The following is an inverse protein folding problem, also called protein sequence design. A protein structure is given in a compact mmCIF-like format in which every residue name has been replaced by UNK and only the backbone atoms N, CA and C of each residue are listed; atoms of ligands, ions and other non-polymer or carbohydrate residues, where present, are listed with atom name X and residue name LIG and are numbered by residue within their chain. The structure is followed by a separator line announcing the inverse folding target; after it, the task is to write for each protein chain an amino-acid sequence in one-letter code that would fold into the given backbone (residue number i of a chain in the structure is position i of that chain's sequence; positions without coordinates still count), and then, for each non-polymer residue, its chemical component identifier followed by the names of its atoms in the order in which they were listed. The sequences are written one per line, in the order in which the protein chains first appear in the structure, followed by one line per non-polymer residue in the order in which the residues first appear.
data_IF_145667651972
#
_entry.id   IF_145667651972
#
_cell.length_a   1.000
_cell.length_b   1.000
_cell.length_c   1.000
_cell.angle_alpha   90.00
_cell.angle_beta   90.00
_cell.angle_gamma   90.00
#
_symmetry.space_group_name_H-M   'P 1'
#
loop_
_entity.id
_entity.type
_entity.pdbx_description
1 polymer ?
#
# COMPACT_ATOMS: atom_id res chain seq x y z
N UNK A 1 -24.87 43.03 -45.09
CA UNK A 1 -24.19 43.44 -43.35
C UNK A 1 -23.34 42.03 -43.09
N UNK A 2 -21.86 42.44 -43.15
CA UNK A 2 -21.01 41.27 -43.52
C UNK A 2 -20.68 41.17 -41.79
N UNK A 3 -20.33 40.35 -41.10
CA UNK A 3 -19.84 40.17 -39.76
C UNK A 3 -18.43 40.34 -39.70
N UNK A 4 -17.92 41.23 -38.54
CA UNK A 4 -16.70 41.53 -37.90
C UNK A 4 -15.51 40.56 -37.88
N UNK A 5 -14.44 40.71 -38.32
CA UNK A 5 -13.54 39.58 -38.91
C UNK A 5 -13.25 40.53 -36.87
N UNK A 6 -12.86 38.72 -36.37
CA UNK A 6 -11.92 38.84 -35.11
C UNK A 6 -10.64 39.48 -35.52
N UNK A 7 -9.50 40.02 -34.37
CA UNK A 7 -8.67 40.43 -34.50
C UNK A 7 -7.77 39.17 -34.07
N UNK A 8 -6.49 38.74 -35.06
CA UNK A 8 -5.59 38.10 -35.13
C UNK A 8 -5.13 38.04 -33.72
N UNK A 9 -5.06 36.52 -32.96
CA UNK A 9 -3.61 36.46 -31.52
C UNK A 9 -2.73 36.83 -31.40
N UNK A 10 -2.53 38.28 -30.82
CA UNK A 10 -1.02 38.69 -30.39
C UNK A 10 -0.11 38.04 -30.13
N UNK A 11 0.74 37.50 -30.74
CA UNK A 11 1.94 36.99 -29.96
C UNK A 11 1.76 37.43 -28.20
N UNK A 12 1.65 36.95 -27.45
CA UNK A 12 1.97 36.69 -26.22
C UNK A 12 3.58 36.98 -26.11
N UNK A 13 4.43 38.01 -26.07
CA UNK A 13 5.87 38.25 -25.76
C UNK A 13 5.61 38.36 -23.91
N UNK A 14 7.25 37.67 -24.22
CA UNK A 14 8.00 37.35 -23.10
C UNK A 14 7.02 38.22 -21.99
N UNK A 15 6.66 37.27 -20.76
CA UNK A 15 6.33 37.44 -19.16
C UNK A 15 7.82 37.55 -18.93
N UNK A 16 7.89 39.00 -18.29
CA UNK A 16 9.28 39.31 -17.65
C UNK A 16 9.27 39.19 -16.08
N UNK A 17 9.40 38.04 -16.13
CA UNK A 17 9.53 37.12 -14.38
C UNK A 17 9.78 38.22 -13.81
N UNK A 18 9.75 39.26 -13.04
CA UNK A 18 9.95 40.08 -12.09
C UNK A 18 10.70 39.27 -11.04
N UNK A 19 12.09 39.29 -11.33
CA UNK A 19 13.43 38.50 -10.38
C UNK A 19 12.88 39.86 -8.95
N UNK A 20 12.62 39.33 -8.09
CA UNK A 20 12.35 39.99 -6.52
C UNK A 20 13.77 40.04 -6.18
N UNK A 21 14.66 40.55 -5.92
CA UNK A 21 15.91 40.71 -5.25
C UNK A 21 15.15 40.47 -3.67
N UNK A 22 15.22 38.85 -3.09
CA UNK A 22 15.46 38.12 -2.31
C UNK A 22 16.11 39.13 -0.98
N UNK A 23 15.47 39.20 0.25
CA UNK A 23 15.58 40.21 1.13
C UNK A 23 16.72 38.63 1.87
N UNK A 24 17.54 39.52 2.83
CA UNK A 24 18.79 38.68 3.46
C UNK A 24 17.74 37.84 4.35
N UNK A 25 16.67 38.08 5.20
CA UNK A 25 16.02 37.42 5.91
C UNK A 25 14.92 36.38 5.00
N UNK A 26 15.28 36.50 3.78
CA UNK A 26 13.97 35.29 2.99
C UNK A 26 15.34 34.30 2.81
N UNK A 27 16.51 34.71 2.53
CA UNK A 27 17.53 34.15 2.19
C UNK A 27 17.68 33.39 3.23
N UNK A 28 17.70 33.86 4.39
CA UNK A 28 18.10 32.69 5.99
C UNK A 28 17.26 32.21 6.17
N UNK A 29 16.20 32.25 5.53
CA UNK A 29 15.20 31.45 5.56
C UNK A 29 15.03 30.20 4.76
N UNK A 30 15.20 30.77 3.41
CA UNK A 30 15.28 29.55 2.35
C UNK A 30 16.25 28.67 3.25
N UNK A 31 17.56 28.89 3.58
CA UNK A 31 18.91 28.14 3.60
C UNK A 31 18.41 27.24 4.93
N UNK A 32 17.88 28.41 6.43
CA UNK A 32 17.16 27.42 7.21
C UNK A 32 16.31 26.02 6.96
N UNK A 33 15.63 26.54 5.87
CA UNK A 33 14.48 25.37 5.54
C UNK A 33 15.15 24.27 4.75
N UNK A 34 16.06 25.02 3.88
CA UNK A 34 17.19 23.60 2.93
C UNK A 34 17.79 22.64 4.60
N UNK A 35 18.40 23.46 5.01
CA UNK A 35 19.35 22.61 5.97
C UNK A 35 17.98 21.72 6.99
N UNK A 36 16.91 22.18 7.41
CA UNK A 36 16.21 21.30 8.18
C UNK A 36 15.86 20.20 7.25
N UNK A 37 14.87 20.59 5.92
CA UNK A 37 14.38 19.67 4.96
C UNK A 37 15.73 18.24 4.84
N UNK A 38 16.76 18.67 4.65
CA UNK A 38 18.16 17.90 4.41
C UNK A 38 18.20 17.04 5.99
N UNK A 39 18.01 17.84 6.86
CA UNK A 39 18.32 17.33 8.28
C UNK A 39 17.14 15.79 8.05
N UNK A 40 15.78 16.22 7.92
CA UNK A 40 14.88 15.30 8.21
C UNK A 40 14.94 14.07 6.73
N UNK A 41 15.77 14.35 5.75
CA UNK A 41 15.64 13.53 5.46
C UNK A 41 16.65 12.42 5.66
N UNK A 42 18.04 12.80 5.89
CA UNK A 42 19.19 12.09 6.70
C UNK A 42 18.29 11.45 7.73
N UNK A 43 17.76 11.88 8.36
CA UNK A 43 17.33 10.80 9.93
C UNK A 43 16.23 9.98 9.28
N UNK A 44 15.42 10.07 8.47
CA UNK A 44 14.32 9.37 7.24
C UNK A 44 15.32 7.77 6.85
N UNK A 45 16.16 8.68 5.66
CA UNK A 45 17.07 7.70 5.22
C UNK A 45 17.93 6.88 5.64
N UNK A 46 18.41 7.15 6.82
CA UNK A 46 19.80 6.48 7.33
C UNK A 46 19.34 5.29 7.98
N UNK A 47 18.34 4.88 8.61
CA UNK A 47 18.34 3.96 9.10
C UNK A 47 17.77 2.37 8.19
N UNK A 48 17.34 3.06 6.64
CA UNK A 48 17.04 1.89 6.01
C UNK A 48 17.88 1.93 5.04
N UNK A 49 19.47 2.68 4.96
CA UNK A 49 20.75 2.71 4.51
C UNK A 49 21.36 1.89 5.30
N UNK A 50 21.33 1.96 6.49
CA UNK A 50 22.19 1.50 7.73
C UNK A 50 21.76 -0.08 7.36
N UNK A 51 19.97 -1.01 7.35
CA UNK A 51 19.79 -2.17 7.34
C UNK A 51 20.63 -2.40 5.43
N UNK A 52 20.47 -1.94 4.62
CA UNK A 52 21.30 -2.00 3.35
C UNK A 52 22.63 -2.64 3.17
N UNK A 53 23.50 -1.51 4.28
CA UNK A 53 24.80 -1.65 4.78
C UNK A 53 24.90 -3.35 5.44
N UNK A 54 24.45 -3.39 6.60
CA UNK A 54 24.77 -4.41 7.54
C UNK A 54 24.10 -5.85 6.69
N UNK A 55 23.09 -5.59 5.53
CA UNK A 55 22.80 -6.89 4.88
C UNK A 55 23.47 -7.00 3.56
N UNK A 56 24.75 -6.08 3.46
CA UNK A 56 25.50 -6.41 2.31
C UNK A 56 26.83 -6.81 2.78
N UNK A 57 27.06 -6.91 4.22
CA UNK A 57 28.46 -6.91 5.10
C UNK A 57 28.40 -8.47 5.79
N UNK A 58 29.41 -9.05 5.47
CA UNK A 58 29.93 -9.88 6.06
C UNK A 58 29.16 -9.89 7.40
N UNK A 59 28.92 -11.04 7.93
CA UNK A 59 28.15 -11.71 9.18
C UNK A 59 29.02 -11.49 10.50
N UNK A 60 29.75 -11.99 10.54
CA UNK A 60 31.38 -11.99 11.08
C UNK A 60 31.80 -11.06 11.39
N UNK A 61 31.74 -10.26 10.55
CA UNK A 61 32.87 -9.34 10.52
C UNK A 61 31.62 -7.54 10.99
N UNK A 62 30.29 -7.74 10.75
CA UNK A 62 29.39 -7.11 10.84
C UNK A 62 28.88 -6.92 12.94
N UNK A 63 29.18 -8.14 13.28
CA UNK A 63 29.51 -8.76 14.59
C UNK A 63 30.86 -7.75 15.63
N UNK A 64 31.40 -7.41 14.73
CA UNK A 64 32.77 -6.37 15.65
C UNK A 64 31.89 -4.76 15.59
N UNK A 65 31.02 -4.33 15.16
CA UNK A 65 30.66 -3.32 15.60
C UNK A 65 31.36 -2.41 14.07
N UNK A 66 31.10 -0.99 14.14
CA UNK A 66 31.89 0.14 13.61
C UNK A 66 31.32 0.40 12.05
N UNK A 67 30.56 -0.16 11.64
CA UNK A 67 30.05 -0.11 10.54
C UNK A 67 28.79 0.60 10.28
N UNK A 68 29.04 1.96 9.38
CA UNK A 68 27.66 2.62 9.63
C UNK A 68 27.30 3.37 8.42
N UNK A 69 28.27 3.72 7.16
CA UNK A 69 27.74 4.09 5.92
C UNK A 69 28.17 2.80 4.72
N UNK A 70 29.34 2.15 4.92
CA UNK A 70 29.62 1.03 4.17
C UNK A 70 30.04 0.27 4.65
N UNK A 71 29.42 -1.15 3.52
CA UNK A 71 30.05 -2.61 4.16
C UNK A 71 32.06 -2.67 4.29
N UNK A 72 32.03 -3.16 5.45
CA UNK A 72 33.28 -3.06 5.43
C UNK A 72 34.17 -4.34 4.24
N UNK A 73 33.62 -5.63 4.46
CA UNK A 73 33.70 -6.71 3.92
C UNK A 73 32.21 -7.04 3.29
N UNK A 74 32.45 -7.12 1.38
CA UNK A 74 30.79 -7.36 0.60
C UNK A 74 30.74 -8.60 0.84
N UNK A 75 29.73 -8.94 1.28
CA UNK A 75 29.45 -10.32 1.25
C UNK A 75 27.77 -10.95 0.90
N UNK A 76 27.28 -11.46 -0.29
CA UNK A 76 25.85 -12.16 -0.64
C UNK A 76 25.09 -12.93 -0.04
N UNK A 77 26.35 -13.38 0.73
CA UNK A 77 25.87 -15.01 1.85
C UNK A 77 24.24 -14.92 2.48
N UNK A 78 24.28 -13.57 2.89
CA UNK A 78 23.16 -13.32 3.62
C UNK A 78 21.94 -13.25 2.80
N UNK A 79 21.92 -13.07 1.81
CA UNK A 79 20.72 -13.26 0.38
C UNK A 79 20.57 -14.47 0.22
N UNK A 80 22.16 -15.45 -0.10
CA UNK A 80 22.23 -17.09 -0.18
C UNK A 80 21.07 -17.53 0.73
N UNK A 81 21.55 -17.02 2.15
CA UNK A 81 20.65 -17.88 2.86
C UNK A 81 19.18 -17.75 3.00
N UNK A 82 18.55 -16.37 3.10
CA UNK A 82 17.73 -15.79 2.72
C UNK A 82 16.86 -16.58 1.64
N UNK A 83 17.26 -17.08 0.40
CA UNK A 83 16.76 -17.68 -0.46
C UNK A 83 16.91 -19.28 -0.63
N UNK A 84 17.76 -19.59 0.53
CA UNK A 84 17.93 -21.29 0.65
C UNK A 84 16.55 -21.59 1.88
N UNK A 85 16.22 -20.77 2.54
CA UNK A 85 15.69 -20.69 3.54
C UNK A 85 13.84 -20.92 2.93
N UNK A 86 13.75 -21.98 3.01
CA UNK A 86 12.36 -22.81 2.66
C UNK A 86 10.93 -22.05 3.43
N UNK A 87 11.34 -22.07 4.39
CA UNK A 87 10.54 -20.73 5.22
C UNK A 87 10.06 -19.64 5.01
N UNK A 88 11.54 -18.78 4.61
CA UNK A 88 11.51 -17.26 3.71
C UNK A 88 10.74 -17.41 2.75
N UNK A 89 11.21 -18.15 1.68
CA UNK A 89 10.90 -18.97 0.18
C UNK A 89 8.71 -18.53 0.25
N UNK A 90 8.69 -19.61 0.56
CA UNK A 90 6.99 -20.18 1.24
C UNK A 90 6.17 -19.04 1.74
N UNK A 91 6.84 -18.13 2.96
CA UNK A 91 6.26 -17.11 3.12
C UNK A 91 6.19 -15.71 2.00
N UNK A 92 7.41 -15.81 1.60
CA UNK A 92 7.21 -14.61 0.66
C UNK A 92 6.53 -15.02 -0.46
N UNK A 93 5.82 -16.07 -1.29
CA UNK A 93 5.28 -16.54 -1.83
C UNK A 93 3.40 -16.21 -1.25
N UNK A 94 3.40 -16.90 -0.13
CA UNK A 94 1.98 -16.85 0.83
C UNK A 94 1.79 -15.16 0.57
N UNK A 95 2.99 -14.12 0.78
CA UNK A 95 2.53 -12.82 0.69
C UNK A 95 2.39 -11.99 -0.31
N UNK A 96 2.89 -12.36 -1.28
CA UNK A 96 2.60 -12.19 -2.81
C UNK A 96 0.98 -13.04 -3.27
N UNK A 97 0.82 -13.71 -2.63
CA UNK A 97 -0.72 -14.30 -3.10
C UNK A 97 -1.38 -13.74 -2.50
N UNK A 98 -1.51 -13.82 -1.19
CA UNK A 98 -2.38 -12.87 -0.58
C UNK A 98 -2.56 -10.84 -0.81
N UNK A 99 -1.39 -10.65 -0.94
CA UNK A 99 -1.62 -9.19 -1.45
C UNK A 99 -2.51 -8.99 -3.38
N UNK A 100 -1.83 -10.07 -3.97
CA UNK A 100 -2.36 -9.84 -5.02
C UNK A 100 -4.03 -10.03 -5.20
N UNK A 101 -4.60 -11.58 -4.75
CA UNK A 101 -5.58 -12.03 -4.43
C UNK A 101 -6.27 -11.02 -3.87
N UNK A 102 -6.24 -10.55 -2.65
CA UNK A 102 -6.42 -9.49 -1.94
C UNK A 102 -6.87 -8.41 -2.23
N UNK A 103 -6.03 -7.48 -3.34
CA UNK A 103 -6.60 -6.19 -3.89
C UNK A 103 -7.23 -6.93 -5.21
N UNK A 104 -7.31 -7.88 -5.83
CA UNK A 104 -8.13 -8.56 -6.83
C UNK A 104 -9.99 -8.47 -6.56
N UNK A 105 -9.65 -9.02 -4.79
CA UNK A 105 -10.83 -9.54 -4.61
C UNK A 105 -11.94 -8.23 -3.62
N UNK A 106 -11.24 -7.87 -3.20
CA UNK A 106 -11.32 -6.31 -2.64
C UNK A 106 -11.85 -5.39 -3.24
N UNK A 107 -10.79 -5.07 -4.25
CA UNK A 107 -11.36 -3.91 -5.01
C UNK A 107 -12.73 -4.09 -6.19
N UNK A 108 -13.12 -5.73 -6.80
CA UNK A 108 -14.37 -6.18 -7.37
C UNK A 108 -14.93 -6.18 -6.18
N UNK A 109 -15.27 -6.78 -4.93
CA UNK A 109 -16.50 -6.85 -3.92
C UNK A 109 -16.76 -5.53 -3.23
N UNK A 110 -16.01 -4.63 -3.13
CA UNK A 110 -16.19 -2.90 -2.84
C UNK A 110 -16.24 -2.02 -3.90
N UNK A 111 -16.01 -2.47 -5.10
CA UNK A 111 -16.72 -1.99 -6.26
C UNK A 111 -18.02 -1.70 -7.10
N UNK A 112 -18.37 -3.49 -6.48
CA UNK A 112 -20.09 -3.64 -6.98
C UNK A 112 -20.63 -3.07 -5.93
N UNK A 113 -20.42 -3.18 -4.70
CA UNK A 113 -21.63 -2.64 -3.50
C UNK A 113 -21.60 -0.94 -3.72
N UNK A 114 -20.57 -0.37 -3.91
CA UNK A 114 -20.57 1.09 -3.90
C UNK A 114 -21.20 1.07 -5.18
N UNK A 115 -21.15 0.70 -6.76
CA UNK A 115 -21.72 1.21 -7.30
C UNK A 115 -23.38 1.08 -7.25
N UNK A 116 -23.77 -0.24 -6.83
CA UNK A 116 -25.30 -0.25 -6.48
C UNK A 116 -25.70 1.12 -5.53
N UNK A 117 -24.98 0.84 -4.64
CA UNK A 117 -25.24 1.94 -3.66
C UNK A 117 -25.12 3.23 -4.09
N UNK A 118 -24.64 3.15 -5.75
CA UNK A 118 -24.83 4.95 -6.08
C UNK A 118 -25.75 5.49 -6.39
N UNK A 119 -26.36 4.29 -7.20
CA UNK A 119 -27.86 3.57 -7.64
C UNK A 119 -28.85 5.01 -6.87
N UNK A 120 -29.61 5.97 -7.77
CA UNK A 120 -30.29 6.93 -7.05
C UNK A 120 -31.34 6.22 -6.49
N UNK A 121 -32.45 5.26 -7.34
CA UNK A 121 -33.72 5.01 -6.95
C UNK A 121 -33.40 3.25 -6.05
N UNK A 122 -32.22 3.08 -5.61
CA UNK A 122 -32.02 1.70 -4.59
C UNK A 122 -33.07 1.67 -3.55
N UNK A 123 -33.86 0.69 -3.47
CA UNK A 123 -34.82 0.59 -2.36
C UNK A 123 -34.47 -0.01 -1.05
N UNK A 124 -34.39 1.09 -0.02
CA UNK A 124 -33.83 0.47 1.43
C UNK A 124 -32.05 1.04 1.31
N UNK A 125 -31.62 2.17 0.55
CA UNK A 125 -30.58 2.52 0.74
C UNK A 125 -30.04 2.87 1.71
N UNK A 126 -31.23 3.88 2.76
CA UNK A 126 -31.06 4.40 4.10
C UNK A 126 -30.64 3.36 4.69
N UNK A 127 -30.91 2.25 4.93
CA UNK A 127 -30.83 0.87 5.39
C UNK A 127 -29.96 0.39 5.62
N UNK A 128 -29.27 0.07 4.55
CA UNK A 128 -28.41 -0.93 4.29
C UNK A 128 -27.03 0.46 4.61
N UNK A 129 -26.86 1.17 4.41
CA UNK A 129 -25.85 2.67 4.97
C UNK A 129 -25.58 2.83 6.00
N UNK A 130 -26.80 2.54 7.02
CA UNK A 130 -26.84 2.44 8.23
C UNK A 130 -26.18 1.22 8.71
N UNK A 131 -26.71 0.30 8.42
CA UNK A 131 -26.30 -1.20 9.03
C UNK A 131 -25.18 -1.70 8.52
N UNK A 132 -24.08 -0.78 7.34
CA UNK A 132 -22.57 -0.52 7.20
C UNK A 132 -21.91 0.30 8.19
N UNK A 133 -22.67 1.42 8.42
CA UNK A 133 -21.98 2.63 9.13
C UNK A 133 -21.50 1.74 10.57
N UNK A 134 -22.41 0.90 11.57
CA UNK A 134 -23.06 0.58 12.52
C UNK A 134 -21.50 0.11 12.87
N UNK A 135 -20.70 -1.40 12.07
CA UNK A 135 -19.39 -1.47 12.71
C UNK A 135 -18.49 -1.18 12.30
N UNK A 136 -18.27 0.29 11.67
CA UNK A 136 -17.14 0.98 11.26
C UNK A 136 -16.66 2.12 12.22
N UNK A 137 -18.09 2.29 13.30
CA UNK A 137 -17.74 3.13 14.82
C UNK A 137 -17.66 1.64 15.81
N UNK A 138 -18.08 0.98 15.81
CA UNK A 138 -18.80 -0.29 16.74
C UNK A 138 -17.85 -0.99 16.52
N UNK A 139 -17.03 -1.64 17.04
CA UNK A 139 -15.54 -2.33 16.82
C UNK A 139 -15.84 -3.82 17.95
N UNK A 140 -16.22 -4.65 17.41
CA UNK A 140 -16.32 -5.92 18.66
C UNK A 140 -15.12 -6.47 19.03
N UNK A 141 -14.34 -5.88 19.32
CA UNK A 141 -12.82 -6.38 20.13
C UNK A 141 -12.14 -7.57 19.15
N UNK A 142 -10.60 -7.66 19.56
CA UNK A 142 -10.16 -9.06 18.93
C UNK A 142 -10.45 -10.30 19.50
N UNK A 143 -10.64 -10.49 20.62
CA UNK A 143 -11.02 -11.42 21.09
C UNK A 143 -12.72 -12.20 20.67
N UNK A 144 -13.93 -11.59 20.51
CA UNK A 144 -15.04 -12.40 20.01
C UNK A 144 -14.77 -12.28 18.56
N UNK A 145 -14.10 -11.15 17.63
CA UNK A 145 -13.61 -11.89 16.15
C UNK A 145 -12.82 -13.02 16.06
N UNK A 146 -11.73 -13.06 17.05
CA UNK A 146 -10.97 -13.99 16.83
C UNK A 146 -11.99 -15.34 16.75
N UNK A 147 -12.93 -15.78 17.68
CA UNK A 147 -13.99 -16.71 18.08
C UNK A 147 -14.72 -16.84 17.17
N UNK A 148 -15.65 -15.36 15.99
CA UNK A 148 -16.04 -15.82 15.11
C UNK A 148 -15.29 -16.55 13.84
N UNK A 149 -13.88 -16.26 13.30
CA UNK A 149 -13.14 -17.01 12.74
C UNK A 149 -13.17 -18.06 13.06
N UNK A 150 -12.76 -18.58 14.72
CA UNK A 150 -12.72 -20.11 14.91
C UNK A 150 -13.89 -21.10 13.82
N UNK A 151 -14.95 -20.52 14.57
CA UNK A 151 -16.36 -21.06 14.36
C UNK A 151 -16.31 -21.03 12.93
N UNK A 152 -16.31 -19.92 12.13
CA UNK A 152 -16.22 -20.09 10.52
C UNK A 152 -14.92 -21.38 9.65
N UNK A 153 -14.15 -21.63 10.63
CA UNK A 153 -12.97 -22.40 10.50
C UNK A 153 -12.45 -21.74 9.54
N UNK A 154 -12.24 -20.22 9.67
CA UNK A 154 -11.33 -19.74 8.56
C UNK A 154 -9.63 -19.60 8.99
N UNK A 155 -9.03 -19.74 10.57
CA UNK A 155 -7.86 -20.12 11.45
C UNK A 155 -6.89 -21.17 10.70
N UNK A 156 -6.09 -21.15 10.46
CA UNK A 156 -5.23 -21.81 9.78
C UNK A 156 -5.00 -22.10 8.79
N UNK A 157 -5.98 -21.54 8.30
CA UNK A 157 -6.23 -21.21 6.70
C UNK A 157 -5.43 -20.15 5.63
N UNK A 158 -5.35 -20.25 4.60
CA UNK A 158 -5.17 -19.16 3.19
C UNK A 158 -5.93 -17.81 3.76
N UNK A 159 -7.11 -18.43 3.71
CA UNK A 159 -8.74 -17.80 3.80
C UNK A 159 -9.01 -16.84 4.32
N UNK A 160 -8.22 -17.08 5.17
CA UNK A 160 -8.40 -15.66 6.27
C UNK A 160 -7.70 -14.30 6.49
N UNK A 161 -6.57 -14.49 5.27
CA UNK A 161 -6.26 -13.16 4.77
C UNK A 161 -7.01 -12.82 3.70
N UNK A 162 -8.01 -13.59 3.03
CA UNK A 162 -8.72 -12.93 1.68
C UNK A 162 -10.09 -12.48 2.38
N UNK A 163 -10.93 -13.47 3.35
CA UNK A 163 -12.60 -13.02 3.61
C UNK A 163 -12.78 -11.86 4.55
N UNK A 164 -12.21 -11.76 5.28
CA UNK A 164 -12.29 -10.69 5.91
C UNK A 164 -11.94 -9.22 5.79
N UNK A 165 -10.79 -9.32 4.62
CA UNK A 165 -10.94 -8.34 3.82
C UNK A 165 -11.64 -7.53 2.53
N UNK A 166 -12.31 -8.61 2.36
CA UNK A 166 -12.60 -8.41 0.82
C UNK A 166 -14.09 -7.11 0.58
N UNK A 167 -14.29 -6.87 1.82
CA UNK A 167 -14.90 -5.39 1.81
C UNK A 167 -14.80 -4.50 2.92
N UNK A 168 -14.79 -3.14 2.38
CA UNK A 168 -14.79 -1.89 3.13
C UNK A 168 -15.40 -1.12 2.91
N UNK A 169 -16.71 -1.01 3.94
CA UNK A 169 -17.21 0.33 3.50
C UNK A 169 -16.75 1.22 3.56
N UNK A 170 -15.41 1.82 4.07
CA UNK A 170 -15.02 3.49 3.65
C UNK A 170 -14.99 3.63 2.52
N UNK A 171 -13.98 2.76 1.85
CA UNK A 171 -13.80 2.41 0.09
C UNK A 171 -14.83 2.70 -0.42
N UNK A 172 -15.43 1.54 0.27
CA UNK A 172 -17.21 1.84 -1.25
C UNK A 172 -17.58 3.47 -0.67
N UNK A 173 -17.51 4.05 0.36
CA UNK A 173 -17.86 5.82 0.30
C UNK A 173 -17.16 5.88 -0.86
N UNK A 174 -15.85 6.25 -0.86
CA UNK A 174 -15.30 7.17 -2.25
C UNK A 174 -15.38 6.53 -3.19
N UNK A 175 -15.56 5.35 -3.65
CA UNK A 175 -16.26 4.69 -4.82
C UNK A 175 -17.52 5.63 -5.36
N UNK A 176 -18.22 5.22 -4.11
CA UNK A 176 -19.66 5.80 -4.53
C UNK A 176 -19.64 7.63 -4.92
N UNK A 177 -18.20 8.42 -3.93
CA UNK A 177 -18.85 9.69 -4.52
C UNK A 177 -18.07 9.50 -5.99
N UNK A 178 -16.62 8.96 -6.19
CA UNK A 178 -16.43 8.31 -7.49
C UNK A 178 -17.57 8.75 -8.51
N UNK A 179 -18.05 7.55 -8.34
CA UNK A 179 -19.52 7.11 -9.22
C UNK A 179 -20.69 8.12 -9.45
N UNK A 180 -21.32 8.88 -8.31
CA UNK A 180 -21.91 9.98 -8.43
C UNK A 180 -21.52 10.93 -9.30
N UNK A 181 -20.13 11.49 -9.36
CA UNK A 181 -19.51 12.05 -10.37
C UNK A 181 -19.79 12.22 -11.93
N UNK A 182 -20.23 11.08 -12.65
CA UNK A 182 -20.23 11.04 -13.21
C UNK A 182 -21.74 10.96 -14.08
N UNK A 183 -21.82 12.24 -15.08
CA UNK A 183 -23.33 12.69 -15.62
C UNK A 183 -23.81 11.20 -15.79
N UNK A 184 -25.54 11.59 -15.24
CA UNK A 184 -26.52 10.53 -15.42
C UNK A 184 -26.59 10.07 -16.84
N UNK A 185 -26.75 10.99 -17.51
CA UNK A 185 -26.93 11.29 -18.83
C UNK A 185 -26.13 10.00 -19.86
N UNK A 186 -24.84 9.60 -19.09
CA UNK A 186 -23.91 9.11 -19.77
C UNK A 186 -24.80 7.25 -19.59
N UNK A 187 -24.95 7.27 -18.37
CA UNK A 187 -25.87 6.11 -17.75
C UNK A 187 -27.19 5.57 -17.97
N UNK A 188 -28.48 6.41 -18.93
CA UNK A 188 -28.95 6.81 -19.29
C UNK A 188 -29.31 6.28 -20.91
N UNK A 189 -27.90 6.91 -21.63
CA UNK A 189 -27.77 6.79 -22.88
C UNK A 189 -27.67 4.97 -22.93
N UNK A 190 -26.53 4.41 -22.28
CA UNK A 190 -26.30 3.13 -22.00
C UNK A 190 -27.52 2.09 -22.05
N UNK A 191 -28.56 2.50 -20.96
CA UNK A 191 -30.03 1.97 -20.91
C UNK A 191 -30.68 2.07 -21.89
N UNK A 192 -30.46 2.86 -22.35
CA UNK A 192 -31.46 3.06 -23.99
C UNK A 192 -30.40 2.15 -25.00
N UNK A 193 -29.25 1.94 -25.20
CA UNK A 193 -28.90 1.35 -26.09
C UNK A 193 -29.21 -0.50 -25.72
N UNK A 194 -29.82 -0.72 -24.69
CA UNK A 194 -30.10 -1.96 -24.19
C UNK A 194 -28.93 -2.62 -22.98
N UNK A 195 -27.94 -1.82 -22.61
CA UNK A 195 -27.04 -2.08 -22.15
C UNK A 195 -27.21 -2.49 -21.00
N UNK A 196 -27.17 -3.84 -19.89
CA UNK A 196 -27.34 -4.30 -18.86
C UNK A 196 -26.27 -3.83 -17.64
N UNK A 197 -26.62 -3.45 -17.00
CA UNK A 197 -26.04 -2.83 -15.33
C UNK A 197 -24.58 -3.39 -15.25
N UNK A 198 -24.15 -5.14 -15.16
CA UNK A 198 -22.73 -5.50 -15.19
C UNK A 198 -22.07 -4.62 -16.54
N UNK A 199 -22.59 -4.32 -17.87
CA UNK A 199 -22.09 -3.91 -18.46
C UNK A 199 -21.41 -2.38 -18.62
N UNK A 200 -22.94 -1.90 -17.99
CA UNK A 200 -22.36 -0.42 -17.43
C UNK A 200 -21.06 -0.31 -16.44
N UNK A 201 -21.53 -1.09 -15.61
CA UNK A 201 -19.93 -1.00 -14.27
C UNK A 201 -19.47 -1.29 -14.89
N UNK A 202 -18.47 -2.22 -15.72
CA UNK A 202 -17.48 -2.32 -16.39
C UNK A 202 -17.10 -1.75 -17.27
N UNK A 203 -17.62 -1.08 -18.47
CA UNK A 203 -17.05 -0.59 -19.66
C UNK A 203 -17.82 1.14 -19.22
N UNK A 204 -18.01 1.84 -18.61
CA UNK A 204 -18.59 2.85 -18.23
C UNK A 204 -17.84 3.38 -16.52
N UNK A 205 -18.21 2.67 -15.82
CA UNK A 205 -18.69 3.62 -14.45
C UNK A 205 -17.07 2.79 -13.65
N UNK A 206 -16.43 1.89 -13.95
CA UNK A 206 -15.34 1.73 -13.78
C UNK A 206 -14.03 2.49 -14.31
N UNK A 207 -14.08 2.43 -15.86
CA UNK A 207 -13.11 3.15 -16.22
C UNK A 207 -13.09 5.27 -16.01
N UNK A 208 -13.99 5.50 -15.94
CA UNK A 208 -14.27 6.72 -15.39
C UNK A 208 -13.87 7.14 -14.22
N UNK A 209 -13.79 6.31 -13.13
CA UNK A 209 -12.81 6.02 -12.02
C UNK A 209 -12.20 5.47 -11.38
N UNK A 210 -11.20 5.23 -12.82
CA UNK A 210 -9.88 4.38 -12.77
C UNK A 210 -8.86 4.98 -11.91
N UNK A 211 -9.33 5.96 -11.45
CA UNK A 211 -8.18 6.63 -10.54
C UNK A 211 -8.16 6.54 -8.95
N UNK A 212 -9.77 6.33 -8.84
CA UNK A 212 -10.39 5.75 -7.13
C UNK A 212 -9.59 4.72 -7.41
N UNK A 213 -10.02 3.62 -7.60
CA UNK A 213 -10.35 2.03 -7.98
C UNK A 213 -8.49 2.00 -7.80
N UNK A 214 -7.67 2.36 -8.42
CA UNK A 214 -6.19 2.54 -7.91
C UNK A 214 -5.52 2.99 -6.91
N UNK A 215 -6.67 3.65 -6.30
CA UNK A 215 -5.83 4.55 -5.32
C UNK A 215 -6.32 3.76 -4.12
N UNK A 216 -7.58 3.13 -3.96
CA UNK A 216 -7.97 2.04 -3.41
C UNK A 216 -7.50 0.41 -3.44
N UNK A 217 -6.67 0.05 -4.40
CA UNK A 217 -6.18 -1.18 -4.85
C UNK A 217 -4.77 -1.08 -4.73
N UNK A 218 -3.83 -0.05 -4.53
CA UNK A 218 -2.56 0.89 -3.48
C UNK A 218 -2.56 0.46 -1.91
N UNK A 219 -3.76 1.19 -1.46
CA UNK A 219 -3.77 1.11 -0.08
C UNK A 219 -4.27 -0.40 0.37
N UNK A 220 -4.95 -1.12 -0.46
CA UNK A 220 -5.62 -2.25 0.25
C UNK A 220 -3.60 -3.16 0.04
N UNK A 221 -3.57 -2.80 -1.06
CA UNK A 221 -2.27 -3.27 -1.35
C UNK A 221 -1.04 -3.51 -0.53
N UNK A 222 -0.54 -2.31 -0.02
CA UNK A 222 0.37 -1.50 0.87
C UNK A 222 0.11 -1.92 2.11
N UNK A 223 -1.32 -2.35 2.71
CA UNK A 223 -2.14 -2.84 3.90
C UNK A 223 -2.11 -4.61 3.80
N UNK A 224 -2.10 -5.02 2.50
CA UNK A 224 -1.92 -6.62 2.60
C UNK A 224 -0.68 -7.26 2.72
N UNK A 225 0.82 -6.50 2.05
CA UNK A 225 1.64 -6.16 2.14
C UNK A 225 2.27 -6.06 3.29
N UNK A 226 2.13 -5.27 4.04
CA UNK A 226 2.37 -5.07 5.52
C UNK A 226 1.96 -5.40 6.65
N UNK A 227 0.62 -6.08 6.51
CA UNK A 227 -0.16 -6.89 7.51
C UNK A 227 1.00 -8.34 8.50
N UNK A 228 1.31 -8.19 9.68
CA UNK A 228 1.69 -9.48 10.36
C UNK A 228 0.73 -9.83 10.99
N UNK A 229 0.02 -9.23 11.48
CA UNK A 229 -0.80 -9.30 13.36
C UNK A 229 -1.86 -10.43 12.82
N UNK A 230 -2.41 -10.48 11.74
CA UNK A 230 -3.14 -11.32 11.30
C UNK A 230 -2.98 -12.94 10.98
N UNK A 231 -1.67 -12.92 10.49
CA UNK A 231 -0.65 -13.81 10.53
C UNK A 231 -0.32 -14.60 11.77
N UNK A 232 0.27 -13.36 12.59
CA UNK A 232 0.37 -14.24 13.88
C UNK A 232 -0.42 -14.31 14.63
N UNK A 233 -1.49 -14.08 14.36
CA UNK A 233 -3.25 -14.28 15.38
C UNK A 233 -4.16 -15.54 15.39
N UNK A 234 -4.06 -15.58 13.51
CA UNK A 234 -4.95 -16.63 13.12
C UNK A 234 -4.55 -17.63 12.55
N UNK A 235 -2.83 -17.59 12.11
CA UNK A 235 -2.23 -18.70 11.96
C UNK A 235 -1.00 -19.04 12.86
N UNK A 236 -1.08 -19.22 13.55
CA UNK A 236 -0.14 -19.26 14.63
C UNK A 236 0.33 -20.23 15.02
N UNK A 237 -0.46 -21.56 14.21
CA UNK A 237 -0.41 -23.21 14.84
C UNK A 237 0.08 -23.69 13.41
N UNK A 238 0.37 -23.21 12.19
CA UNK A 238 0.41 -23.55 10.62
C UNK A 238 2.18 -22.88 10.25
N UNK A 239 2.98 -23.01 9.88
CA UNK A 239 4.55 -22.71 9.46
C UNK A 239 3.98 -22.40 7.75
N UNK A 240 2.93 -22.98 7.40
CA UNK A 240 2.57 -23.28 5.63
C UNK A 240 2.18 -21.65 5.44
N UNK A 241 1.22 -20.76 6.50
CA UNK A 241 0.54 -19.72 5.83
C UNK A 241 1.27 -18.63 6.63
N UNK A 242 2.54 -18.52 6.94
CA UNK A 242 2.94 -17.41 7.66
C UNK A 242 3.01 -16.62 6.37
N UNK A 243 3.52 -15.01 6.40
CA UNK A 243 3.38 -13.92 5.93
C UNK A 243 5.01 -13.48 6.34
N UNK A 244 5.82 -13.18 5.43
CA UNK A 244 7.09 -12.63 5.43
C UNK A 244 7.45 -11.43 6.29
N UNK A 245 6.16 -10.85 6.44
CA UNK A 245 6.02 -9.87 8.00
C UNK A 245 6.01 -10.20 9.06
N UNK A 246 5.57 -11.30 9.06
CA UNK A 246 5.46 -12.19 10.56
C UNK A 246 6.56 -13.39 11.11
N UNK A 247 7.39 -13.95 9.74
CA UNK A 247 8.66 -14.18 10.23
C UNK A 247 9.52 -12.98 10.68
N UNK A 248 9.67 -11.88 9.78
CA UNK A 248 10.07 -11.31 10.12
C UNK A 248 10.53 -10.46 11.51
N UNK A 249 9.18 -10.53 12.29
CA UNK A 249 8.85 -9.75 13.43
C UNK A 249 9.23 -11.04 14.28
N UNK A 250 9.11 -12.35 14.45
CA UNK A 250 9.25 -13.30 14.22
C UNK A 250 11.05 -13.65 14.90
N UNK A 251 11.54 -13.18 13.90
CA UNK A 251 13.45 -13.12 14.07
C UNK A 251 13.51 -12.04 14.88
N UNK A 252 12.98 -10.95 14.87
CA UNK A 252 12.98 -9.45 15.42
C UNK A 252 12.97 -9.85 17.14
N UNK A 253 12.27 -10.47 17.39
CA UNK A 253 11.90 -11.05 18.77
C UNK A 253 12.74 -11.52 18.82
N UNK A 254 13.02 -12.93 18.08
CA UNK A 254 13.92 -14.21 18.77
C UNK A 254 15.69 -13.01 19.09
N UNK A 255 16.27 -12.24 18.34
CA UNK A 255 17.57 -11.53 18.08
C UNK A 255 17.87 -10.90 19.63
N UNK A 256 16.65 -10.32 20.25
CA UNK A 256 16.23 -9.37 21.63
C UNK A 256 17.05 -10.30 22.77
N UNK A 257 16.96 -12.13 22.36
CA UNK A 257 16.92 -13.31 23.34
C UNK A 257 18.04 -14.28 22.93
N UNK A 258 18.62 -14.02 22.03
CA UNK A 258 19.49 -15.33 21.58
C UNK A 258 20.99 -14.81 20.83
N UNK A 259 21.87 -15.42 21.58
CA UNK A 259 23.36 -14.77 20.30
C UNK A 259 23.15 -16.14 19.23
N UNK A 260 22.68 -17.03 18.74
CA UNK A 260 22.61 -17.64 18.15
C UNK A 260 22.42 -17.68 16.76
N UNK A 261 23.17 -18.58 15.30
CA UNK A 261 22.64 -18.61 14.09
C UNK A 261 21.21 -19.81 14.04
N UNK A 262 20.62 -18.93 14.23
CA UNK A 262 19.01 -19.33 14.02
C UNK A 262 17.90 -18.96 13.35
N UNK A 263 17.82 -19.47 12.05
CA UNK A 263 16.70 -18.55 11.29
C UNK A 263 15.32 -18.81 11.30
N UNK A 264 14.17 -18.80 10.80
CA UNK A 264 12.88 -18.73 10.97
C UNK A 264 12.89 -20.02 11.28
N UNK A 265 11.63 -20.66 11.80
CA UNK A 265 11.58 -22.21 12.06
C UNK A 265 12.79 -22.93 13.02
N UNK A 266 13.99 -22.15 13.55
CA UNK A 266 14.28 -22.77 14.72
C UNK A 266 15.47 -23.27 13.26
N UNK A 267 15.83 -23.23 11.98
CA UNK A 267 16.67 -23.79 11.22
C UNK A 267 17.90 -22.96 11.27
N UNK A 268 19.31 -23.52 11.81
CA UNK A 268 20.38 -23.26 11.75
C UNK A 268 20.97 -22.63 10.20
N UNK A 269 21.89 -21.47 10.47
CA UNK A 269 21.94 -20.47 9.65
C UNK A 269 23.60 -20.27 9.67
N UNK A 270 24.25 -20.41 8.30
CA UNK A 270 25.72 -19.85 7.86
C UNK A 270 26.44 -18.82 8.15
N UNK A 271 24.76 -17.98 8.33
CA UNK A 271 25.13 -16.32 9.05
C UNK A 271 24.50 -15.97 10.44
N UNK A 272 24.76 -14.92 10.57
CA UNK A 272 24.20 -14.50 12.08
C UNK A 272 22.38 -14.46 11.92
N UNK A 273 22.32 -14.32 13.10
CA UNK A 273 20.73 -14.34 12.83
C UNK A 273 20.46 -12.53 12.58
N UNK A 274 21.17 -11.73 13.54
CA UNK A 274 20.58 -10.08 13.08
C UNK A 274 21.02 -9.81 11.26
N UNK A 275 22.24 -10.54 10.69
CA UNK A 275 22.32 -10.15 9.46
C UNK A 275 21.25 -10.69 8.64
N UNK A 276 20.95 -12.03 8.74
CA UNK A 276 19.59 -12.72 8.07
C UNK A 276 18.91 -11.93 8.01
N UNK A 277 18.09 -11.14 9.23
CA UNK A 277 17.28 -10.53 9.61
C UNK A 277 17.20 -9.12 8.77
N UNK A 278 18.69 -8.73 8.42
CA UNK A 278 18.89 -7.00 7.27
C UNK A 278 18.08 -7.78 6.48
N UNK A 279 19.04 -8.57 5.44
CA UNK A 279 18.83 -9.34 4.27
C UNK A 279 17.46 -9.45 4.05
N UNK A 280 16.67 -10.05 5.19
CA UNK A 280 15.03 -10.06 4.74
C UNK A 280 14.27 -9.03 4.78
N UNK A 281 14.57 -7.98 5.75
CA UNK A 281 14.02 -6.87 5.37
C UNK A 281 14.49 -5.95 4.37
N UNK A 282 15.24 -5.83 3.93
CA UNK A 282 15.59 -5.29 2.27
C UNK A 282 14.79 -6.11 1.27
N UNK A 283 14.51 -7.90 1.20
CA UNK A 283 14.04 -8.08 0.77
C UNK A 283 12.25 -8.03 0.68
N UNK A 284 11.63 -7.90 2.10
CA UNK A 284 10.47 -7.40 2.27
C UNK A 284 10.16 -6.17 1.63
N UNK A 285 11.35 -5.33 1.66
CA UNK A 285 11.00 -4.05 1.45
C UNK A 285 10.79 -3.42 -0.36
N UNK A 286 12.02 -4.24 -1.08
CA UNK A 286 12.70 -3.81 -2.35
C UNK A 286 11.02 -4.03 -3.12
N UNK A 287 10.04 -4.92 -3.12
CA UNK A 287 9.17 -4.92 -4.13
C UNK A 287 8.17 -3.41 -3.88
N UNK A 288 8.07 -3.34 -2.30
CA UNK A 288 7.06 -1.67 -2.54
C UNK A 288 8.45 -0.70 -2.98
N UNK A 289 9.26 -0.41 -2.90
CA UNK A 289 10.24 0.59 -3.39
C UNK A 289 9.99 0.21 -4.84
N UNK A 290 10.63 -0.71 -5.19
CA UNK A 290 10.04 -0.86 -7.18
C UNK A 290 8.52 -0.41 -7.57
N UNK A 291 7.99 -0.73 -7.37
CA UNK A 291 6.01 -0.41 -7.34
C UNK A 291 6.23 0.98 -7.03
N UNK A 292 6.50 1.74 -6.57
CA UNK A 292 6.23 2.90 -5.82
C UNK A 292 6.16 4.21 -6.87
N UNK A 293 6.97 4.41 -7.76
CA UNK A 293 7.00 4.99 -9.16
C UNK A 293 6.22 4.53 -9.81
N UNK A 294 5.58 3.48 -10.04
CA UNK A 294 4.32 3.24 -10.95
C UNK A 294 2.88 4.07 -10.33
N UNK A 295 3.29 3.76 -8.87
CA UNK A 295 2.02 4.10 -8.23
C UNK A 295 1.95 5.70 -8.01
N UNK A 296 3.02 6.43 -8.22
CA UNK A 296 2.76 7.81 -7.69
C UNK A 296 2.24 8.72 -9.01
N UNK A 297 2.04 8.18 -10.22
CA UNK A 297 1.66 8.78 -11.26
C UNK A 297 0.08 8.59 -11.40
N UNK A 298 -0.43 7.73 -10.14
CA UNK A 298 -2.44 7.50 -9.94
C UNK A 298 -2.37 8.69 -9.10
N UNK A 299 -1.75 8.85 -7.95
CA UNK A 299 -2.41 9.73 -7.22
C UNK A 299 -1.69 11.14 -7.70
N UNK A 300 -0.85 11.84 -8.52
CA UNK A 300 -0.59 13.01 -8.94
C UNK A 300 -1.81 13.42 -10.00
N UNK A 301 -2.52 12.72 -10.80
CA UNK A 301 -3.63 13.11 -11.34
C UNK A 301 -5.10 12.51 -10.30
N UNK A 302 -4.94 12.08 -9.62
CA UNK A 302 -6.34 12.27 -8.63
C UNK A 302 -6.32 13.16 -7.93
N UNK A 303 -5.36 13.47 -6.92
CA UNK A 303 -5.26 15.03 -6.17
C UNK A 303 -5.58 15.87 -6.91
N UNK A 304 -5.46 16.20 -7.95
CA UNK A 304 -5.98 17.56 -8.71
C UNK A 304 -6.99 17.32 -8.97
N UNK A 305 -7.57 16.21 -9.22
CA UNK A 305 -9.55 16.56 -9.83
C UNK A 305 -10.16 17.05 -8.81
N UNK A 306 -9.90 16.68 -7.11
CA UNK A 306 -10.78 16.87 -6.62
C UNK A 306 -10.62 18.88 -5.81
N UNK A 307 -9.26 19.31 -6.16
CA UNK A 307 -8.76 20.52 -5.85
C UNK A 307 -9.15 21.31 -7.04
N UNK A 308 -9.53 21.12 -7.82
CA UNK A 308 -9.97 21.98 -9.13
C UNK A 308 -11.33 22.15 -9.39
N UNK A 309 -12.54 22.64 -7.97
CA UNK A 309 -13.74 22.42 -7.87
C UNK A 309 -13.98 24.03 -7.18
N UNK A 310 -13.44 25.22 -7.54
CA UNK A 310 -14.17 26.36 -7.08
C UNK A 310 -14.45 26.97 -8.29
#
# INVERSE_FOLDING_TARGET
MLPKRFPAAGSIEGENMVKYKKSAGSIAFDVFNIVLMLFIVFCTVYPFWYVVVGSLNDSTDFLKGGIFFWPRKWSLLNYKEVFANDSLVNAFGITIARTVLGIVTHVIFTGIFAYGMAYKNLMGKKFYSIVCIIPMFIGGGTIPYYLLLVNLKLTNTFWVYIIPWLFSFWDSLILRMGFNSIPDSLFESARIEGAGEIRIFWHIAVPLTMPIFAAIAIFTGVGQWNSYFDSLLYNANTDQFKTLQHLIVEMIKRNEGSTGNIGPGGIPTKVTSESLQYASIVVATLPIVVIYPFLQRFFVKGVLIGAVKE
#
